data_IF_467136449455
#
_entry.id   IF_467136449455
#
_cell.length_a   1.000
_cell.length_b   1.000
_cell.length_c   1.000
_cell.angle_alpha   90.00
_cell.angle_beta   90.00
_cell.angle_gamma   90.00
#
_symmetry.space_group_name_H-M   'P 1'
#
loop_
_entity.id
_entity.type
_entity.pdbx_description
1 polymer ?
#
# COMPACT_ATOMS: atom_id res chain seq x y z
N UNK A 1 -11.81 0.80 -13.94
CA UNK A 1 -11.84 -0.16 -14.93
C UNK A 1 -12.11 -1.48 -13.33
N UNK A 2 -12.87 -2.05 -13.98
CA UNK A 2 -13.18 -3.32 -13.13
C UNK A 2 -12.28 -4.25 -13.10
N UNK A 3 -10.82 -4.91 -13.73
CA UNK A 3 -10.03 -5.20 -13.50
C UNK A 3 -8.47 -5.22 -13.05
N UNK A 4 -7.90 -5.93 -12.44
CA UNK A 4 -6.54 -5.68 -11.70
C UNK A 4 -5.94 -6.05 -13.29
N UNK A 5 -5.28 -5.41 -13.72
CA UNK A 5 -3.91 -5.28 -14.32
C UNK A 5 -3.21 -6.62 -13.80
N UNK A 6 -3.17 -7.43 -15.04
CA UNK A 6 -1.77 -8.57 -15.42
C UNK A 6 -0.44 -8.16 -16.00
N UNK A 7 1.27 -7.61 -14.90
CA UNK A 7 2.12 -7.02 -15.74
C UNK A 7 2.70 -8.41 -15.99
N UNK A 8 3.54 -8.34 -16.88
CA UNK A 8 4.31 -9.34 -17.21
C UNK A 8 5.64 -9.26 -16.40
N UNK A 9 6.44 -10.08 -15.93
CA UNK A 9 7.60 -9.47 -15.41
C UNK A 9 8.47 -9.00 -15.46
N UNK A 10 8.93 -9.82 -17.46
CA UNK A 10 9.63 -9.38 -18.41
C UNK A 10 9.67 -7.79 -19.00
N UNK A 11 8.43 -6.69 -18.12
CA UNK A 11 8.63 -5.58 -18.66
C UNK A 11 9.11 -4.97 -17.52
N UNK A 12 9.92 -5.24 -16.44
CA UNK A 12 10.46 -4.85 -15.41
C UNK A 12 12.22 -5.02 -15.76
N UNK A 13 13.13 -3.57 -15.75
CA UNK A 13 14.17 -3.66 -15.88
C UNK A 13 14.33 -2.99 -14.26
N UNK A 14 16.35 -3.06 -14.27
CA UNK A 14 16.74 -3.02 -13.11
C UNK A 14 16.45 -3.30 -11.61
N UNK A 15 15.94 -4.65 -11.34
CA UNK A 15 14.92 -5.24 -10.70
C UNK A 15 15.83 -5.10 -9.02
N UNK A 16 15.80 -4.70 -8.40
CA UNK A 16 16.42 -4.51 -7.18
C UNK A 16 16.00 -4.63 -6.06
N UNK A 17 16.15 -5.63 -5.06
CA UNK A 17 16.02 -5.41 -3.54
C UNK A 17 16.39 -4.16 -2.81
N UNK A 18 15.83 -3.79 -1.78
CA UNK A 18 15.78 -2.49 -1.22
C UNK A 18 16.10 -3.09 -0.23
N UNK A 19 16.50 -4.18 0.21
CA UNK A 19 15.95 -4.56 1.59
C UNK A 19 15.59 -3.93 2.91
N UNK A 20 14.06 -3.96 2.31
CA UNK A 20 13.07 -3.57 3.33
C UNK A 20 12.01 -4.84 3.28
N UNK A 21 11.96 -5.57 4.46
CA UNK A 21 11.41 -6.83 4.68
C UNK A 21 10.57 -6.13 5.40
N UNK A 22 9.08 -6.62 4.73
CA UNK A 22 7.80 -6.54 6.39
C UNK A 22 7.93 -8.19 6.45
N UNK A 23 7.16 -8.97 7.49
CA UNK A 23 6.81 -9.75 8.34
C UNK A 23 6.50 -11.03 7.33
N UNK A 24 5.73 -10.60 6.00
CA UNK A 24 5.68 -11.86 5.18
C UNK A 24 5.66 -11.78 3.92
N UNK A 25 6.41 -10.11 3.58
CA UNK A 25 6.87 -9.28 2.55
C UNK A 25 8.55 -8.89 1.74
N UNK A 26 8.83 -8.97 0.79
CA UNK A 26 10.09 -8.09 0.34
C UNK A 26 9.73 -7.39 -0.42
N UNK A 27 10.47 -6.13 -0.72
CA UNK A 27 10.36 -4.72 -1.11
C UNK A 27 11.18 -5.02 -2.23
N UNK A 28 11.59 -4.89 -3.29
CA UNK A 28 11.87 -4.38 -4.26
C UNK A 28 11.54 -3.03 -5.48
N UNK A 29 12.41 -2.30 -5.80
CA UNK A 29 12.26 -1.22 -6.57
C UNK A 29 12.39 -1.92 -8.00
N UNK A 30 11.85 -1.34 -9.37
CA UNK A 30 12.10 -1.86 -10.91
C UNK A 30 11.60 -0.39 -11.52
N UNK A 31 12.54 -0.34 -12.88
CA UNK A 31 12.23 0.45 -14.19
C UNK A 31 10.69 -0.05 -14.95
N UNK A 32 9.78 -0.28 -14.81
CA UNK A 32 8.37 -0.08 -15.62
C UNK A 32 8.78 0.25 -16.89
N UNK A 33 9.00 -0.56 -18.18
CA UNK A 33 9.52 0.47 -19.30
C UNK A 33 8.16 0.81 -19.81
N UNK A 34 6.79 0.13 -20.04
CA UNK A 34 5.88 0.16 -20.70
C UNK A 34 5.26 1.24 -19.95
N UNK A 35 5.19 1.21 -18.59
CA UNK A 35 4.34 2.26 -17.66
C UNK A 35 2.94 1.85 -17.66
N UNK A 36 2.04 2.36 -16.57
CA UNK A 36 0.51 2.54 -16.85
C UNK A 36 0.20 2.82 -18.26
N UNK A 37 -1.26 2.65 -18.57
CA UNK A 37 -2.17 3.22 -19.15
C UNK A 37 -2.89 4.82 -19.14
N UNK A 38 -2.74 5.26 -19.92
CA UNK A 38 -2.64 6.43 -19.52
C UNK A 38 -4.10 7.03 -20.37
N UNK A 39 -4.39 6.91 -21.86
CA UNK A 39 -5.60 7.38 -22.81
C UNK A 39 -5.57 5.91 -23.70
N UNK A 40 -7.08 6.14 -24.05
CA UNK A 40 -7.43 5.30 -24.81
C UNK A 40 -7.45 6.05 -25.97
N UNK A 41 -7.01 5.38 -26.97
CA UNK A 41 -6.95 6.00 -28.43
C UNK A 41 -8.86 5.90 -29.10
N UNK A 42 -9.15 6.31 -29.04
CA UNK A 42 -11.13 5.73 -29.37
C UNK A 42 -11.04 5.11 -31.49
N UNK A 43 -10.40 5.79 -32.01
CA UNK A 43 -10.04 5.08 -33.44
C UNK A 43 -9.29 3.69 -33.38
N UNK A 44 -8.00 3.52 -32.68
CA UNK A 44 -7.94 2.29 -32.73
C UNK A 44 -7.68 1.56 -31.71
N UNK A 45 -8.70 1.88 -30.48
CA UNK A 45 -8.95 0.77 -29.60
C UNK A 45 -7.31 0.58 -28.50
N UNK A 46 -6.76 1.36 -28.82
CA UNK A 46 -5.36 1.18 -28.34
C UNK A 46 -5.09 2.11 -27.22
N UNK A 47 -4.47 1.57 -26.03
CA UNK A 47 -4.13 2.51 -24.60
C UNK A 47 -2.56 2.83 -25.26
N UNK A 48 -2.16 3.87 -25.05
CA UNK A 48 -1.21 4.68 -25.25
C UNK A 48 -0.73 4.21 -23.47
N UNK A 49 0.45 4.03 -23.19
CA UNK A 49 0.80 4.16 -21.85
C UNK A 49 2.30 5.37 -21.58
N UNK A 50 2.45 5.71 -20.22
CA UNK A 50 3.12 6.32 -19.76
C UNK A 50 4.18 5.95 -18.88
N UNK A 51 5.18 5.22 -19.97
CA UNK A 51 6.51 4.56 -19.32
C UNK A 51 7.86 5.61 -20.07
N UNK A 52 9.42 5.09 -19.73
CA UNK A 52 9.40 5.04 -18.43
C UNK A 52 9.04 5.25 -17.32
N UNK A 53 8.62 4.25 -15.87
CA UNK A 53 8.31 4.99 -14.96
C UNK A 53 9.70 4.16 -13.94
N UNK A 54 9.37 4.56 -12.86
CA UNK A 54 10.07 3.91 -11.59
C UNK A 54 9.15 3.45 -10.62
N UNK A 55 9.06 1.59 -10.43
CA UNK A 55 7.77 1.60 -9.90
C UNK A 55 8.39 0.71 -8.32
N UNK A 56 7.48 0.77 -7.04
CA UNK A 56 7.80 -0.57 -6.26
C UNK A 56 7.32 -1.52 -6.25
N UNK A 57 7.98 -3.26 -6.34
CA UNK A 57 7.57 -4.56 -6.58
C UNK A 57 7.35 -4.79 -4.82
N UNK A 58 6.25 -5.04 -4.87
CA UNK A 58 6.03 -5.82 -3.33
C UNK A 58 5.91 -7.66 -3.53
N UNK A 59 6.58 -7.91 -3.11
CA UNK A 59 6.25 -9.44 -3.09
C UNK A 59 5.94 -9.88 -2.03
N UNK A 60 4.55 -10.78 -2.03
CA UNK A 60 4.26 -11.41 -1.05
C UNK A 60 4.78 -13.32 -0.76
N UNK A 61 5.37 -13.07 0.15
CA UNK A 61 6.45 -14.40 0.37
C UNK A 61 5.55 -15.58 0.52
N UNK A 62 5.92 -16.60 -0.15
CA UNK A 62 5.02 -17.91 -0.02
C UNK A 62 3.67 -17.70 -0.56
N UNK A 63 3.36 -16.64 -1.56
CA UNK A 63 1.90 -16.94 -2.32
C UNK A 63 2.32 -17.81 -3.35
N UNK A 64 3.15 -18.99 -3.86
CA UNK A 64 2.63 -19.75 -4.65
C UNK A 64 0.83 -20.57 -4.09
N UNK A 65 0.47 -20.75 -3.15
CA UNK A 65 -0.13 -21.41 -2.71
C UNK A 65 -1.15 -20.86 -1.20
N UNK A 66 -1.59 -19.85 -2.20
CA UNK A 66 -2.48 -18.98 -1.42
C UNK A 66 -3.21 -19.42 -0.90
N UNK A 67 -3.89 -18.97 -0.02
CA UNK A 67 -5.06 -19.45 0.80
C UNK A 67 -6.33 -18.57 0.12
N UNK A 68 -7.84 -19.21 0.70
CA UNK A 68 -8.77 -18.54 0.20
C UNK A 68 -9.14 -17.40 0.96
N UNK A 69 -8.70 -17.57 2.31
CA UNK A 69 -9.45 -16.00 3.04
C UNK A 69 -8.25 -15.14 2.83
N UNK A 70 -7.11 -15.28 2.43
CA UNK A 70 -5.93 -14.11 1.72
C UNK A 70 -6.39 -13.81 0.44
N UNK A 71 -6.92 -14.76 -0.56
CA UNK A 71 -7.50 -14.28 -1.78
C UNK A 71 -8.83 -13.29 -1.58
N UNK A 72 -9.67 -13.91 -0.89
CA UNK A 72 -11.16 -12.93 -0.27
C UNK A 72 -10.54 -11.68 -0.12
N UNK A 73 -9.21 -11.08 1.30
CA UNK A 73 -8.41 -9.93 2.13
C UNK A 73 -8.19 -9.13 0.78
N UNK A 74 -7.40 -9.89 -0.40
CA UNK A 74 -6.99 -8.99 -1.55
C UNK A 74 -8.33 -8.63 -1.96
N UNK A 75 -9.13 -9.51 -2.64
CA UNK A 75 -10.64 -8.73 -3.06
C UNK A 75 -10.95 -7.39 -2.74
N UNK A 76 -11.53 -7.51 -1.11
CA UNK A 76 -11.66 -6.24 -0.35
C UNK A 76 -10.60 -5.14 -0.30
N UNK A 77 -9.54 -5.74 -0.61
CA UNK A 77 -8.53 -4.24 -0.59
C UNK A 77 -8.33 -3.65 -1.91
N UNK A 78 -8.66 -4.45 -2.84
CA UNK A 78 -8.62 -4.35 -4.30
C UNK A 78 -10.02 -3.17 -4.36
N UNK A 79 -10.33 -3.36 -3.98
CA UNK A 79 -11.54 -2.43 -3.90
C UNK A 79 -11.76 -1.06 -3.29
N UNK A 80 -10.48 -1.24 -2.41
CA UNK A 80 -10.14 0.65 -1.75
C UNK A 80 -8.91 1.04 -2.61
N UNK A 81 -8.81 0.32 -3.53
CA UNK A 81 -7.57 1.09 -4.02
C UNK A 81 -8.00 1.43 -5.56
N UNK A 82 -9.18 1.41 -5.87
CA UNK A 82 -9.78 2.50 -6.95
C UNK A 82 -10.30 3.71 -6.69
N UNK A 83 -10.21 4.25 -5.25
CA UNK A 83 -10.66 5.29 -4.83
C UNK A 83 -9.62 6.38 -4.82
N UNK A 84 -8.31 5.92 -4.93
CA UNK A 84 -7.23 7.18 -5.88
C UNK A 84 -6.68 7.70 -4.39
N UNK A 85 -7.22 7.48 -2.71
CA UNK A 85 -6.94 8.05 -2.02
C UNK A 85 -5.61 7.02 -0.91
N UNK A 86 -5.70 5.67 -1.35
CA UNK A 86 -4.60 5.24 -0.88
C UNK A 86 -3.24 5.00 -2.00
N UNK A 87 -2.37 4.51 -1.83
CA UNK A 87 -1.00 4.47 -2.23
C UNK A 87 -1.36 3.82 -4.02
N UNK A 88 -1.52 4.66 -5.11
CA UNK A 88 -1.47 4.27 -6.51
C UNK A 88 -0.49 2.53 -6.51
N UNK A 89 -1.89 1.85 -7.23
CA UNK A 89 -2.13 0.69 -7.16
C UNK A 89 -1.80 -0.10 -8.74
N UNK A 90 -1.13 -0.02 -9.50
CA UNK A 90 -0.75 -0.41 -10.93
C UNK A 90 -1.25 -1.97 -11.07
N UNK A 91 -0.89 -2.91 -10.64
CA UNK A 91 -1.38 -4.25 -10.92
C UNK A 91 -0.83 -5.17 -10.30
N UNK A 92 -0.81 -6.55 -10.46
CA UNK A 92 -0.17 -8.03 -10.09
C UNK A 92 0.86 -8.05 -11.01
N UNK A 93 2.28 -8.27 -10.65
CA UNK A 93 2.64 -9.39 -11.54
C UNK A 93 3.19 -10.23 -10.83
N UNK A 94 4.46 -11.53 -11.28
CA UNK A 94 4.67 -13.16 -10.64
C UNK A 94 6.38 -13.06 -11.09
N UNK A 95 6.91 -13.12 -9.51
CA UNK A 95 8.17 -13.48 -10.01
C UNK A 95 8.69 -14.73 -11.05
N UNK A 96 9.59 -14.86 -11.10
CA UNK A 96 10.47 -15.99 -11.78
C UNK A 96 10.57 -17.45 -10.65
N UNK A 97 10.17 -17.03 -9.69
CA UNK A 97 10.35 -18.30 -8.13
C UNK A 97 8.27 -18.50 -7.99
N UNK A 98 7.41 -17.76 -8.87
CA UNK A 98 5.96 -17.64 -9.00
C UNK A 98 5.33 -17.56 -7.74
N UNK A 99 6.29 -16.32 -7.13
CA UNK A 99 5.54 -15.31 -6.20
C UNK A 99 4.49 -14.00 -6.32
N UNK A 100 3.97 -13.81 -6.52
CA UNK A 100 2.58 -12.68 -6.91
C UNK A 100 3.61 -11.24 -5.77
N UNK A 101 3.41 -10.62 -6.87
CA UNK A 101 3.81 -9.59 -6.34
C UNK A 101 2.69 -7.77 -6.90
N UNK A 102 2.92 -6.92 -6.05
CA UNK A 102 2.00 -5.88 -6.43
C UNK A 102 3.34 -4.66 -6.77
N UNK A 103 2.65 -4.25 -7.57
CA UNK A 103 3.20 -2.99 -8.89
C UNK A 103 2.54 -1.94 -8.19
N UNK A 104 3.28 -1.24 -7.48
CA UNK A 104 2.59 0.15 -6.98
C UNK A 104 3.30 1.38 -7.51
N UNK A 105 2.89 2.31 -7.71
CA UNK A 105 3.93 3.45 -8.03
C UNK A 105 5.19 3.81 -6.82
N UNK A 106 5.74 4.22 -7.24
CA UNK A 106 7.07 4.94 -6.26
C UNK A 106 6.83 6.20 -5.92
N UNK A 107 6.94 6.38 -4.63
CA UNK A 107 6.78 7.95 -3.94
C UNK A 107 8.15 8.25 -3.68
N UNK A 108 8.63 9.32 -4.16
CA UNK A 108 9.83 10.00 -4.40
C UNK A 108 10.61 10.69 -2.70
N UNK A 109 9.02 11.12 -1.86
CA UNK A 109 9.11 11.56 -0.53
C UNK A 109 9.58 10.37 0.18
N UNK A 110 9.14 9.36 0.09
CA UNK A 110 9.34 8.19 0.73
C UNK A 110 8.23 7.84 1.88
N UNK A 111 8.47 7.51 3.14
CA UNK A 111 7.14 7.26 3.95
C UNK A 111 7.44 8.97 4.85
N UNK A 112 6.53 9.10 5.96
CA UNK A 112 6.13 10.05 6.86
C UNK A 112 7.23 10.48 7.12
N UNK A 113 8.42 9.24 8.13
CA UNK A 113 9.23 9.48 8.95
C UNK A 113 10.65 9.56 8.09
N UNK A 114 10.74 9.38 6.87
CA UNK A 114 11.83 9.84 5.73
C UNK A 114 11.54 11.20 5.15
N UNK A 115 9.93 11.80 4.83
CA UNK A 115 10.16 13.04 5.03
C UNK A 115 10.00 13.88 5.88
N UNK A 116 9.55 13.53 7.03
CA UNK A 116 10.06 14.51 8.49
C UNK A 116 11.04 14.60 8.56
N UNK A 117 12.24 13.33 8.37
CA UNK A 117 13.95 14.07 8.81
C UNK A 117 14.39 14.14 8.05
N UNK A 118 14.25 14.44 6.22
CA UNK A 118 14.83 15.20 5.25
C UNK A 118 13.90 16.92 5.57
N UNK A 119 12.89 17.45 6.14
CA UNK A 119 12.52 18.04 6.15
C UNK A 119 12.47 18.77 7.31
N UNK A 120 13.26 17.92 8.23
CA UNK A 120 14.49 18.78 9.71
C UNK A 120 13.22 18.75 10.36
N UNK A 121 12.00 18.20 9.94
CA UNK A 121 10.73 17.91 11.02
C UNK A 121 9.70 19.46 10.60
N UNK A 122 10.13 20.31 9.98
CA UNK A 122 9.59 21.75 9.56
C UNK A 122 8.42 21.70 8.63
N UNK A 123 7.14 21.31 9.44
CA UNK A 123 6.04 21.53 8.41
C UNK A 123 5.06 22.39 8.72
N UNK A 124 4.59 23.59 7.79
CA UNK A 124 3.84 24.72 8.12
C UNK A 124 2.54 24.20 8.40
N UNK A 125 1.61 24.47 9.21
CA UNK A 125 -0.16 23.90 9.78
C UNK A 125 -1.01 23.44 8.51
N UNK A 126 -0.53 24.07 7.41
CA UNK A 126 -1.60 24.06 6.28
C UNK A 126 -0.94 22.56 5.54
N UNK A 127 0.37 21.96 5.63
CA UNK A 127 0.85 20.88 5.08
C UNK A 127 0.41 19.60 6.23
N UNK A 128 0.58 20.12 7.44
CA UNK A 128 -0.08 19.28 8.72
C UNK A 128 -1.58 18.77 8.36
N UNK A 129 -2.69 19.64 8.03
CA UNK A 129 -3.96 19.72 7.79
C UNK A 129 -4.07 19.19 6.85
N UNK A 130 -3.35 19.25 5.15
CA UNK A 130 -3.46 18.40 3.92
C UNK A 130 -3.41 17.05 4.53
N UNK A 131 -2.14 16.93 4.25
CA UNK A 131 -1.65 15.35 5.13
C UNK A 131 -2.84 14.37 6.05
N UNK A 132 -3.31 15.34 7.12
CA UNK A 132 -4.28 14.54 7.74
C UNK A 132 -5.70 14.43 7.41
N UNK A 133 -6.12 14.97 6.75
CA UNK A 133 -7.14 15.23 5.46
C UNK A 133 -6.82 14.32 4.90
N UNK A 134 -5.99 14.07 4.01
CA UNK A 134 -5.68 12.67 3.01
C UNK A 134 -5.91 11.29 3.78
N UNK A 135 -5.17 11.64 4.89
CA UNK A 135 -4.73 10.21 5.57
C UNK A 135 -6.46 9.78 6.22
N UNK A 136 -7.42 10.38 6.53
CA UNK A 136 -8.23 10.91 7.42
C UNK A 136 -9.38 10.01 5.92
N UNK A 137 -9.34 10.59 5.04
CA UNK A 137 -10.06 10.47 3.76
C UNK A 137 -9.75 9.24 3.32
N UNK A 138 -8.57 8.32 3.06
CA UNK A 138 -8.26 7.11 2.85
C UNK A 138 -8.77 6.30 4.48
N UNK A 139 -8.36 6.79 5.73
CA UNK A 139 -8.92 5.67 6.07
C UNK A 139 -9.96 5.78 6.15
N UNK A 140 -11.65 6.24 5.70
CA UNK A 140 -12.63 6.43 5.67
C UNK A 140 -13.05 5.27 4.82
N UNK A 141 -12.19 5.60 3.55
CA UNK A 141 -12.35 4.27 2.30
C UNK A 141 -12.05 3.23 3.32
N UNK A 142 -10.98 2.95 3.39
CA UNK A 142 -10.37 1.60 3.92
C UNK A 142 -11.99 0.95 5.27
N UNK A 143 -12.11 1.64 5.75
CA UNK A 143 -13.56 1.60 7.05
C UNK A 143 -14.95 1.32 6.33
N UNK A 144 -15.73 1.83 4.95
CA UNK A 144 -16.37 1.64 4.09
C UNK A 144 -16.56 0.64 3.61
N UNK A 145 -15.15 -0.32 3.71
CA UNK A 145 -15.42 -1.28 3.05
C UNK A 145 -15.52 -2.35 3.59
N UNK A 146 -15.84 -2.09 4.92
CA UNK A 146 -15.78 -3.17 6.16
C UNK A 146 -13.76 -4.15 6.85
N UNK A 147 -13.09 -3.15 6.53
CA UNK A 147 -11.38 -3.48 6.30
C UNK A 147 -11.30 -2.73 7.29
N UNK A 148 -10.33 -3.04 8.03
CA UNK A 148 -9.50 -2.28 9.73
C UNK A 148 -7.75 -2.61 9.04
N UNK A 149 -7.50 -1.33 8.97
CA UNK A 149 -5.89 -1.08 8.52
C UNK A 149 -4.88 -1.65 9.06
N UNK A 150 -5.04 -2.23 10.56
CA UNK A 150 -4.72 -2.91 11.86
C UNK A 150 -3.13 -2.74 12.08
N UNK A 151 -2.24 -2.06 11.25
CA UNK A 151 -0.67 -1.13 11.54
C UNK A 151 -0.87 0.19 10.54
N UNK A 152 -1.61 1.32 11.20
CA UNK A 152 -1.56 2.23 10.59
C UNK A 152 -0.67 3.20 11.52
N UNK A 153 0.42 3.44 10.81
CA UNK A 153 1.76 4.34 11.80
C UNK A 153 2.58 5.30 9.90
N UNK A 154 3.33 6.37 10.70
CA UNK A 154 4.30 7.23 9.78
C UNK A 154 4.98 6.44 8.93
N UNK A 155 5.32 5.05 8.91
CA UNK A 155 6.15 4.16 7.65
C UNK A 155 5.12 3.56 7.18
N UNK A 156 4.16 3.41 7.39
CA UNK A 156 3.05 2.82 6.00
C UNK A 156 2.03 4.17 5.76
N UNK A 157 2.24 5.53 5.98
CA UNK A 157 2.10 6.40 5.09
C UNK A 157 3.04 7.17 4.33
N UNK A 158 2.56 7.39 3.14
CA UNK A 158 3.55 7.99 1.67
C UNK A 158 3.16 9.28 1.81
N UNK A 159 3.91 9.82 1.61
CA UNK A 159 3.69 11.64 0.81
C UNK A 159 4.05 11.89 -0.37
N UNK A 160 3.91 12.53 -1.09
CA UNK A 160 4.28 13.19 -2.21
C UNK A 160 4.04 14.82 -2.17
N UNK A 161 4.85 15.22 -2.62
CA UNK A 161 5.19 16.77 -2.15
C UNK A 161 5.62 17.55 -3.69
N UNK A 162 4.44 18.12 -4.07
CA UNK A 162 4.72 18.90 -5.63
C UNK A 162 4.97 20.14 -5.20
N UNK A 163 5.29 20.94 -5.76
CA UNK A 163 5.60 22.56 -6.03
C UNK A 163 4.43 23.31 -4.64
N UNK A 164 3.15 23.49 -5.24
CA UNK A 164 1.98 23.68 -4.29
C UNK A 164 1.36 22.71 -3.75
N UNK A 165 1.44 21.34 -3.79
CA UNK A 165 0.83 20.30 -2.83
C UNK A 165 1.62 19.69 -2.29
N UNK A 166 1.30 19.30 -1.04
CA UNK A 166 1.21 17.85 -0.33
C UNK A 166 0.41 16.58 -0.13
N UNK A 167 0.66 15.48 -0.47
CA UNK A 167 -0.42 14.93 -0.03
C UNK A 167 0.02 13.85 0.79
N UNK A 168 -0.75 12.83 1.21
CA UNK A 168 -0.24 11.56 1.99
C UNK A 168 -0.85 10.05 1.94
N UNK A 169 -0.57 9.24 1.10
CA UNK A 169 -1.45 8.02 0.76
C UNK A 169 -1.16 6.88 1.96
N UNK A 170 -2.08 6.93 2.49
CA UNK A 170 -2.09 5.00 3.03
C UNK A 170 -1.47 4.29 2.44
N UNK A 171 -0.58 3.26 3.03
CA UNK A 171 0.00 2.07 2.23
C UNK A 171 -0.26 0.75 3.05
N UNK A 172 0.75 -0.43 2.63
CA UNK A 172 0.34 -1.97 2.95
C UNK A 172 -0.84 -2.02 4.42
N UNK A 173 -2.23 -2.13 3.73
CA UNK A 173 -3.17 -2.13 4.19
C UNK A 173 -3.67 -3.42 4.23
N UNK A 174 -3.41 -4.05 5.58
CA UNK A 174 -5.23 -5.29 5.67
C UNK A 174 -4.60 -6.08 5.64
N UNK A 175 -3.95 -6.56 4.56
CA UNK A 175 -3.46 -7.86 4.28
C UNK A 175 -2.52 -8.81 5.87
N UNK A 176 -3.29 -9.34 6.45
CA UNK A 176 -3.26 -9.76 7.73
C UNK A 176 -2.41 -11.32 7.62
N UNK A 177 -1.25 -11.55 7.78
CA UNK A 177 -0.64 -12.60 8.07
C UNK A 177 -0.17 -13.49 7.14
N UNK A 178 0.67 -14.95 6.65
CA UNK A 178 1.37 -15.15 5.66
C UNK A 178 0.25 -15.43 4.27
N UNK A 179 0.57 -15.59 3.23
CA UNK A 179 -0.17 -15.90 1.71
C UNK A 179 -1.14 -17.17 2.09
N UNK A 180 0.02 -18.39 2.40
CA UNK A 180 0.03 -19.59 2.08
C UNK A 180 -0.80 -20.34 3.71
N UNK A 181 -1.01 -19.52 4.58
CA UNK A 181 -1.66 -19.94 5.96
C UNK A 181 -3.33 -19.78 5.98
N UNK A 182 -3.86 -20.83 6.24
CA UNK A 182 -5.06 -20.36 6.69
C UNK A 182 -4.93 -19.54 8.16
N UNK A 183 -5.54 -18.81 8.66
CA UNK A 183 -5.42 -17.94 9.64
C UNK A 183 -6.30 -18.57 10.99
N UNK A 184 -4.95 -19.82 11.37
CA UNK A 184 -5.47 -19.94 13.10
C UNK A 184 -5.23 -19.51 13.59
N UNK A 185 -6.34 -19.29 14.34
CA UNK A 185 -7.66 -18.61 15.52
C UNK A 185 -6.65 -17.49 16.46
N UNK A 186 -5.31 -17.96 16.15
CA UNK A 186 -4.39 -17.10 17.52
C UNK A 186 -4.19 -15.67 16.36
N UNK A 187 -5.08 -14.83 16.87
CA UNK A 187 -4.76 -13.43 16.33
C UNK A 187 -3.66 -13.13 17.21
N UNK A 188 -2.43 -12.80 16.53
CA UNK A 188 -1.08 -12.00 16.63
C UNK A 188 -1.33 -10.82 16.52
N UNK A 189 -1.29 -9.89 17.43
CA UNK A 189 -1.00 -8.31 17.53
C UNK A 189 0.02 -8.37 16.54
N UNK A 190 -0.64 -7.48 15.23
CA UNK A 190 0.09 -6.56 14.49
C UNK A 190 0.30 -5.72 14.95
N UNK A 191 1.18 -4.95 14.60
CA UNK A 191 1.54 -3.55 14.46
C UNK A 191 2.48 -2.66 15.32
N UNK A 192 2.60 -1.43 15.12
CA UNK A 192 3.76 -0.80 15.78
C UNK A 192 3.37 0.01 16.87
N UNK A 193 3.97 -1.23 18.67
CA UNK A 193 3.48 -0.67 19.60
C UNK A 193 2.56 0.52 19.89
N UNK A 194 3.62 1.95 19.98
CA UNK A 194 2.86 3.36 20.25
C UNK A 194 1.84 3.65 19.72
N UNK A 195 1.42 3.21 18.33
CA UNK A 195 -0.14 3.57 17.75
C UNK A 195 -1.00 2.03 17.78
N UNK A 196 -0.86 1.03 18.60
CA UNK A 196 -1.63 0.31 18.95
C UNK A 196 -3.04 0.71 19.95
N UNK A 197 -3.79 0.58 19.95
CA UNK A 197 -4.86 1.25 20.73
C UNK A 197 -5.04 0.22 22.01
N UNK A 198 -4.80 0.68 23.12
CA UNK A 198 -4.90 -0.30 24.33
C UNK A 198 -6.01 -1.28 24.62
N UNK A 199 -6.97 -1.06 24.41
CA UNK A 199 -8.33 -2.52 23.71
C UNK A 199 -7.67 -3.15 22.86
N UNK A 200 -6.76 -3.04 22.36
CA UNK A 200 -5.97 -4.38 21.20
C UNK A 200 -5.46 -5.48 21.62
N UNK A 201 -4.77 -4.83 23.00
CA UNK A 201 -4.02 -5.92 23.72
C UNK A 201 -4.66 -6.78 24.66
N UNK A 202 -5.81 -6.29 25.18
CA UNK A 202 -6.49 -6.87 25.98
C UNK A 202 -7.69 -7.86 25.01
N UNK A 203 -8.18 -7.54 24.29
CA UNK A 203 -9.10 -8.16 23.33
C UNK A 203 -8.83 -9.04 22.20
N UNK A 204 -7.66 -8.77 21.63
CA UNK A 204 -6.50 -9.48 20.22
C UNK A 204 -7.75 -8.80 19.49
N UNK A 205 -8.33 -7.98 19.62
CA UNK A 205 -9.20 -7.75 18.22
C UNK A 205 -9.09 -6.20 17.89
N UNK A 206 -8.94 -6.19 16.22
CA UNK A 206 -8.51 -4.78 15.55
C UNK A 206 -10.18 -4.57 15.12
N UNK A 207 -9.84 -3.16 15.17
CA UNK A 207 -11.95 -2.39 15.21
C UNK A 207 -11.17 -1.56 14.40
N UNK A 208 -12.46 -0.91 13.92
CA UNK A 208 -12.66 0.58 13.48
C UNK A 208 -11.86 1.48 13.93
N UNK A 209 -12.98 1.79 15.29
CA UNK A 209 -11.93 2.24 16.61
C UNK A 209 -10.69 2.12 17.08
N UNK A 210 -9.74 0.94 16.67
CA UNK A 210 -8.77 1.10 17.40
C UNK A 210 -7.68 1.54 16.15
N UNK A 211 -8.50 1.81 14.92
CA UNK A 211 -7.33 2.34 13.42
C UNK A 211 -7.86 3.70 13.93
N UNK A 212 -8.50 4.44 14.22
CA UNK A 212 -8.93 6.01 14.34
C UNK A 212 -7.84 6.42 15.90
N UNK A 213 -7.66 5.33 16.85
CA UNK A 213 -6.18 5.48 17.67
C UNK A 213 -5.12 5.78 16.81
N UNK A 214 -5.09 4.56 15.85
CA UNK A 214 -3.81 4.90 15.69
C UNK A 214 -3.99 6.20 14.54
N UNK A 215 -4.70 6.47 14.15
CA UNK A 215 -4.66 8.01 13.63
C UNK A 215 -4.24 8.91 14.53
N UNK A 216 -5.03 9.03 15.50
CA UNK A 216 -4.62 10.30 16.43
C UNK A 216 -3.48 10.23 16.75
N UNK A 217 -2.51 9.09 17.12
CA UNK A 217 -1.12 8.97 17.19
C UNK A 217 -0.16 9.63 16.34
N UNK A 218 -0.42 9.71 14.93
CA UNK A 218 0.26 10.17 13.83
C UNK A 218 0.17 12.05 13.99
#
# INVERSE_FOLDING_TARGET
MDYLEWIDFNQFDLVENINKRGAFSSIYSAVWLEGPRWNLDEETEVWSRNGPIKVILKRLDNSQNMSQEFINQLYKYYKCLQNGTLADFFGITKDPTSCYMFVIRYYKNGNLYSYLDESMGMLCWRDIADMLWSISSGLHVIHKHDLVHGNLHGGNILVENEMDSIDAKITDTGLHGSADKQISSSQQIYGVIPFVAPEVFNENKLTKESAIYSFGMI
#
